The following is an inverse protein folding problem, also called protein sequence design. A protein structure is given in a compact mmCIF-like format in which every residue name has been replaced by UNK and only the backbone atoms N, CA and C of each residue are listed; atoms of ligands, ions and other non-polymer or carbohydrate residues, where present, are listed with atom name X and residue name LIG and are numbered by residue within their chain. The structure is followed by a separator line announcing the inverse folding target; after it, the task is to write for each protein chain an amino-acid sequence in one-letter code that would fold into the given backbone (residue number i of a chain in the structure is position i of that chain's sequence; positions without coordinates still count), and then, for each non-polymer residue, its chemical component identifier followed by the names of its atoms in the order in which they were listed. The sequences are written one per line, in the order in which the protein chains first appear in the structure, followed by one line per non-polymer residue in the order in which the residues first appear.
data_IF_123686294464
#
_entry.id   IF_123686294464
#
_cell.length_a   1.000
_cell.length_b   1.000
_cell.length_c   1.000
_cell.angle_alpha   90.00
_cell.angle_beta   90.00
_cell.angle_gamma   90.00
#
_symmetry.space_group_name_H-M   'P 1'
#
loop_
_entity.id
_entity.type
_entity.pdbx_description
1 polymer ?
#
# COMPACT_ATOMS: atom_id res chain seq x y z
N UNK A 1 25.05 12.50 1.84
CA UNK A 1 23.69 12.22 2.20
C UNK A 1 22.68 12.85 2.09
N UNK A 2 22.54 12.35 0.35
CA UNK A 2 21.35 12.86 -0.35
C UNK A 2 20.33 11.72 -1.02
N UNK A 3 19.39 12.15 -0.46
CA UNK A 3 18.14 11.11 -1.25
C UNK A 3 17.79 11.52 -2.58
N UNK A 4 18.58 10.60 -3.41
CA UNK A 4 18.53 10.45 -4.80
C UNK A 4 17.29 9.44 -5.32
N UNK A 5 16.01 10.25 -5.46
CA UNK A 5 14.99 9.15 -5.49
C UNK A 5 14.97 9.30 -7.22
N UNK A 6 15.05 8.24 -8.05
CA UNK A 6 15.28 8.01 -9.35
C UNK A 6 13.92 6.95 -10.09
N UNK A 7 13.14 7.92 -10.60
CA UNK A 7 11.85 7.30 -11.52
C UNK A 7 12.58 7.46 -12.76
N UNK A 8 13.03 6.12 -13.47
CA UNK A 8 13.08 5.75 -14.81
C UNK A 8 11.30 5.98 -15.84
N UNK A 9 11.32 7.18 -16.42
CA UNK A 9 10.00 7.36 -17.47
C UNK A 9 11.08 7.96 -17.90
N UNK A 10 11.07 6.93 -19.76
CA UNK A 10 11.88 7.98 -20.64
C UNK A 10 10.60 8.83 -21.14
N UNK A 11 11.61 9.88 -21.37
CA UNK A 11 10.78 11.08 -22.15
C UNK A 11 10.64 11.32 -23.85
N UNK A 12 9.59 10.57 -23.85
CA UNK A 12 8.73 11.37 -25.14
C UNK A 12 8.54 12.54 -25.19
N UNK A 13 9.77 13.59 -25.73
CA UNK A 13 9.42 14.47 -26.37
C UNK A 13 7.66 14.59 -27.41
N UNK A 14 6.61 15.07 -26.90
CA UNK A 14 6.11 16.10 -28.43
C UNK A 14 5.03 17.28 -27.78
N UNK A 15 5.57 18.68 -27.87
CA UNK A 15 4.68 19.53 -27.99
C UNK A 15 3.17 19.87 -27.57
N UNK A 16 2.73 20.76 -26.73
CA UNK A 16 1.71 21.36 -26.75
C UNK A 16 1.49 22.06 -25.18
N UNK A 17 1.85 23.17 -24.82
CA UNK A 17 1.56 24.22 -25.19
C UNK A 17 -0.21 25.21 -24.91
N UNK A 18 0.17 25.52 -23.82
CA UNK A 18 -0.78 26.35 -23.43
C UNK A 18 -1.70 26.66 -22.81
N UNK A 19 -2.81 25.59 -21.68
CA UNK A 19 -3.83 25.57 -21.34
C UNK A 19 -4.55 25.07 -20.22
N UNK A 20 -3.24 25.18 -19.43
CA UNK A 20 -3.46 24.67 -17.81
C UNK A 20 -4.09 25.45 -16.73
N UNK A 21 -2.90 26.73 -17.15
CA UNK A 21 -2.95 27.60 -15.87
C UNK A 21 -4.32 29.02 -15.67
N UNK A 22 -5.13 28.64 -16.40
CA UNK A 22 -6.27 29.79 -16.75
C UNK A 22 -7.65 29.59 -15.68
N UNK A 23 -7.61 28.34 -14.76
CA UNK A 23 -8.88 27.93 -14.12
C UNK A 23 -8.73 27.98 -12.76
N UNK A 24 -7.63 28.25 -11.99
CA UNK A 24 -7.66 29.20 -10.54
C UNK A 24 -6.93 30.23 -10.34
N UNK A 25 -7.87 30.88 -11.09
CA UNK A 25 -7.79 32.69 -11.05
C UNK A 25 -9.66 33.27 -10.94
N UNK A 26 -10.56 31.95 -11.04
CA UNK A 26 -11.65 32.78 -11.08
C UNK A 26 -12.78 32.10 -10.06
N UNK A 27 -12.35 31.73 -8.38
CA UNK A 27 -13.59 32.07 -7.44
C UNK A 27 -12.99 33.19 -6.34
N UNK A 28 -12.75 34.06 -6.57
CA UNK A 28 -12.48 35.00 -5.68
C UNK A 28 -13.70 36.27 -6.46
N UNK A 29 -15.12 36.54 -6.11
CA UNK A 29 -16.02 37.39 -5.89
C UNK A 29 -17.29 36.84 -5.85
N UNK A 30 -17.83 36.74 -4.68
CA UNK A 30 -19.08 36.71 -4.24
C UNK A 30 -19.32 36.63 -2.99
N UNK A 31 -19.18 38.40 -2.22
CA UNK A 31 -20.75 38.64 -1.78
C UNK A 31 -21.36 38.35 -0.54
N UNK A 32 -20.25 39.10 0.74
CA UNK A 32 -20.50 38.72 1.94
C UNK A 32 -21.84 39.87 2.22
N UNK A 33 -22.94 39.54 2.62
CA UNK A 33 -24.09 40.80 2.62
C UNK A 33 -24.44 40.09 3.97
N UNK A 34 -24.28 40.82 5.25
CA UNK A 34 -24.23 40.62 6.48
C UNK A 34 -25.86 41.10 6.85
N UNK A 35 -26.47 39.84 7.57
CA UNK A 35 -27.53 40.00 7.94
C UNK A 35 -27.44 38.94 9.24
N UNK A 36 -27.38 39.42 10.36
CA UNK A 36 -27.81 38.85 11.98
C UNK A 36 -29.36 38.64 11.99
N UNK A 37 -29.64 37.19 12.15
CA UNK A 37 -30.71 36.57 12.78
C UNK A 37 -30.38 35.08 13.09
N UNK A 38 -30.46 35.13 14.86
CA UNK A 38 -30.34 33.62 15.10
C UNK A 38 -31.40 32.75 15.05
N UNK A 39 -30.96 31.81 14.66
CA UNK A 39 -31.50 30.39 14.40
C UNK A 39 -30.96 29.09 14.55
N UNK A 40 -31.15 28.28 16.15
CA UNK A 40 -30.43 27.48 16.17
C UNK A 40 -30.61 25.85 14.91
N UNK A 41 -29.97 26.35 13.79
CA UNK A 41 -29.67 25.25 13.05
C UNK A 41 -29.10 24.04 13.34
N UNK A 42 -29.61 22.59 13.53
CA UNK A 42 -29.14 21.54 13.54
C UNK A 42 -28.57 21.36 12.09
N UNK A 43 -27.58 20.75 12.17
CA UNK A 43 -26.56 20.34 10.98
C UNK A 43 -27.47 19.28 10.18
N UNK A 44 -28.74 19.48 9.35
CA UNK A 44 -29.69 18.61 8.72
C UNK A 44 -28.20 17.87 7.47
N UNK A 45 -27.30 16.44 8.31
CA UNK A 45 -26.65 16.12 7.00
C UNK A 45 -27.60 16.01 5.72
N UNK A 46 -26.83 15.84 4.63
CA UNK A 46 -27.00 16.48 3.23
C UNK A 46 -27.65 14.86 3.05
N UNK A 47 -28.45 14.61 2.31
CA UNK A 47 -29.35 13.82 2.34
C UNK A 47 -28.23 12.68 1.56
N UNK A 48 -27.96 11.80 1.98
CA UNK A 48 -27.20 10.83 1.93
C UNK A 48 -27.26 10.28 0.16
N UNK A 49 -27.10 10.54 -1.09
CA UNK A 49 -27.20 10.37 -2.14
C UNK A 49 -26.61 9.27 -2.10
N UNK A 50 -27.23 7.97 -3.33
CA UNK A 50 -27.15 6.47 -3.84
C UNK A 50 -25.45 6.09 -3.59
N UNK A 51 -24.87 6.99 -4.20
CA UNK A 51 -22.93 7.21 -4.37
C UNK A 51 -22.37 6.90 -3.13
N UNK A 52 -22.92 7.05 -1.85
CA UNK A 52 -22.14 6.93 -0.23
C UNK A 52 -22.44 6.07 -0.16
N UNK A 53 -22.81 4.74 -0.93
CA UNK A 53 -23.06 3.12 -0.80
C UNK A 53 -22.24 1.86 -1.01
N UNK A 54 -21.60 3.13 -2.18
CA UNK A 54 -19.99 2.54 -3.12
C UNK A 54 -18.59 2.61 -2.02
N UNK A 55 -18.37 1.29 -1.92
CA UNK A 55 -16.92 1.95 -1.00
C UNK A 55 -15.81 2.33 -2.37
N UNK A 56 -14.91 3.05 -1.58
CA UNK A 56 -14.16 4.32 -2.79
C UNK A 56 -12.64 3.20 -3.84
N UNK A 57 -12.79 1.63 -3.15
CA UNK A 57 -12.21 1.02 -3.94
C UNK A 57 -13.11 -0.74 -4.75
N UNK A 58 -14.20 -0.19 -4.29
CA UNK A 58 -15.09 -1.29 -4.88
C UNK A 58 -15.00 -1.74 -6.17
N UNK A 59 -14.61 -2.74 -6.28
CA UNK A 59 -14.64 -3.31 -7.96
C UNK A 59 -12.90 -4.02 -8.08
N UNK A 60 -11.55 -3.10 -7.40
CA UNK A 60 -10.38 -3.40 -7.14
C UNK A 60 -10.41 -4.37 -6.32
N UNK A 61 -9.59 -5.10 -7.57
CA UNK A 61 -9.03 -6.77 -7.09
C UNK A 61 -7.22 -6.28 -6.86
N UNK A 62 -6.37 -6.99 -5.66
CA UNK A 62 -5.66 -6.85 -5.43
C UNK A 62 -5.06 -8.41 -5.08
N UNK A 63 -3.68 -9.07 -5.63
CA UNK A 63 -3.17 -9.85 -5.16
C UNK A 63 -2.12 -9.51 -3.90
N UNK A 64 -2.49 -9.60 -2.70
CA UNK A 64 -1.45 -9.69 -1.57
C UNK A 64 -0.60 -10.99 -1.58
N UNK A 65 0.84 -10.89 -1.95
CA UNK A 65 2.00 -12.17 -1.71
C UNK A 65 2.67 -11.52 -0.07
N UNK A 66 2.19 -10.68 0.72
CA UNK A 66 2.88 -10.23 1.52
C UNK A 66 2.83 -10.51 2.72
N UNK A 67 4.13 -10.23 3.39
CA UNK A 67 4.05 -10.81 4.78
C UNK A 67 4.59 -9.77 6.38
N UNK A 68 3.96 -10.43 7.31
CA UNK A 68 4.39 -10.06 8.65
C UNK A 68 3.64 -8.52 8.62
N UNK A 69 3.78 -7.61 8.86
CA UNK A 69 3.17 -6.25 8.81
C UNK A 69 2.96 -4.90 7.69
N UNK A 70 4.28 -4.30 6.96
CA UNK A 70 4.04 -3.29 6.37
C UNK A 70 3.26 -3.68 5.11
N UNK A 71 2.95 -4.48 4.46
CA UNK A 71 2.28 -4.87 3.41
C UNK A 71 0.77 -5.41 3.55
N UNK A 72 0.94 -6.54 4.75
CA UNK A 72 -0.48 -6.66 5.43
C UNK A 72 -1.18 -5.90 5.45
N UNK A 73 -0.62 -4.56 6.51
CA UNK A 73 -1.55 -4.18 6.96
C UNK A 73 -1.69 -2.94 5.52
N UNK A 74 -1.30 -2.75 4.87
CA UNK A 74 -1.29 -1.58 3.40
C UNK A 74 -2.67 -2.63 2.60
N UNK A 75 -2.59 -3.72 2.33
CA UNK A 75 -3.77 -3.88 1.70
C UNK A 75 -4.76 -4.11 2.55
N UNK A 76 -4.63 -4.69 3.65
CA UNK A 76 -5.69 -4.25 4.52
C UNK A 76 -6.53 -2.98 5.00
N UNK A 77 -6.41 -2.15 4.70
CA UNK A 77 -6.81 -0.80 4.73
C UNK A 77 -7.63 -0.75 3.40
N UNK A 78 -6.63 -1.37 2.38
CA UNK A 78 -7.39 -1.22 0.90
C UNK A 78 -8.73 -2.08 1.03
N UNK A 79 -8.59 -3.48 1.30
CA UNK A 79 -9.94 -4.28 1.51
C UNK A 79 -10.83 -3.45 2.70
N UNK A 80 -10.48 -2.77 3.82
CA UNK A 80 -11.83 -1.94 4.21
C UNK A 80 -11.99 -0.52 3.38
N UNK A 81 -11.50 0.06 2.52
CA UNK A 81 -12.12 0.42 1.29
C UNK A 81 -12.82 0.14 0.43
N UNK A 82 -12.80 -1.22 0.68
CA UNK A 82 -13.78 -2.56 -0.53
C UNK A 82 -12.46 -2.86 -1.32
N UNK A 83 -11.81 -3.24 -1.76
CA UNK A 83 -11.18 -4.03 -2.52
C UNK A 83 -10.92 -5.66 -2.22
N UNK A 84 -11.25 -6.23 -3.09
CA UNK A 84 -10.94 -8.00 -3.39
C UNK A 84 -9.72 -7.88 -3.09
N UNK A 85 -9.33 -8.71 -1.98
CA UNK A 85 -7.91 -8.95 -1.23
C UNK A 85 -7.92 -9.66 -1.34
N UNK A 86 -6.85 -10.75 -2.52
CA UNK A 86 -6.32 -12.43 -2.44
C UNK A 86 -4.74 -12.64 -1.67
N UNK A 87 -4.76 -12.68 -0.77
CA UNK A 87 -3.87 -13.36 0.37
C UNK A 87 -3.08 -14.43 -0.20
N UNK A 88 -2.13 -14.80 -0.47
CA UNK A 88 -1.02 -15.74 -0.96
C UNK A 88 -0.13 -15.95 0.13
N UNK A 89 -0.60 -17.41 0.45
CA UNK A 89 0.06 -17.74 1.89
C UNK A 89 1.02 -19.51 1.52
N UNK A 90 1.84 -19.26 2.44
CA UNK A 90 3.02 -20.87 2.03
C UNK A 90 1.81 -21.71 2.82
N UNK A 91 1.88 -23.26 1.83
CA UNK A 91 0.92 -24.41 2.41
C UNK A 91 1.97 -24.73 4.01
N UNK A 92 0.35 -25.31 4.71
CA UNK A 92 0.95 -25.58 6.06
C UNK A 92 1.15 -24.80 6.98
N UNK A 93 1.96 -23.72 6.59
CA UNK A 93 2.97 -22.63 7.71
C UNK A 93 2.19 -21.07 7.68
N UNK A 94 1.51 -20.79 6.51
CA UNK A 94 0.99 -19.65 6.02
C UNK A 94 1.94 -18.36 6.63
N UNK A 95 1.34 -17.38 6.60
CA UNK A 95 2.07 -16.60 7.03
C UNK A 95 2.57 -16.27 8.73
N UNK A 96 4.24 -16.21 8.71
CA UNK A 96 4.71 -16.43 9.80
C UNK A 96 3.76 -15.96 11.27
N UNK A 97 3.03 -14.69 10.68
CA UNK A 97 2.44 -13.97 12.08
C UNK A 97 1.11 -14.49 12.55
N UNK A 98 0.81 -15.50 12.07
CA UNK A 98 0.08 -16.44 12.49
C UNK A 98 0.06 -17.52 13.51
N UNK A 99 1.66 -17.74 13.95
CA UNK A 99 2.29 -18.01 15.43
C UNK A 99 2.63 -17.02 16.08
N UNK A 100 2.78 -15.99 16.55
CA UNK A 100 3.49 -14.80 16.54
C UNK A 100 2.56 -14.54 17.83
N UNK A 101 2.52 -15.28 18.88
CA UNK A 101 1.73 -14.93 20.15
C UNK A 101 2.56 -15.27 21.40
N UNK A 102 1.46 -14.92 22.53
CA UNK A 102 0.25 -14.52 22.66
C UNK A 102 0.17 -13.10 22.32
N UNK A 103 -1.25 -12.73 22.44
CA UNK A 103 -2.45 -13.69 22.53
C UNK A 103 -2.59 -13.96 21.57
N UNK A 104 -3.70 -15.24 21.67
CA UNK A 104 -4.31 -15.76 20.50
C UNK A 104 -5.95 -16.02 20.36
N UNK A 105 -5.90 -15.98 19.33
CA UNK A 105 -8.29 -16.42 19.28
C UNK A 105 -7.87 -17.58 18.34
N UNK A 106 -8.52 -18.68 19.40
CA UNK A 106 -8.39 -20.36 18.84
C UNK A 106 -6.95 -21.01 18.22
N UNK A 107 -7.00 -20.98 17.04
CA UNK A 107 -4.76 -21.13 16.58
C UNK A 107 -4.81 -20.22 15.99
N UNK A 108 -5.35 -19.08 16.07
CA UNK A 108 -4.77 -17.85 15.09
C UNK A 108 -3.97 -16.76 16.18
N UNK A 109 -3.16 -16.17 15.98
CA UNK A 109 -2.78 -15.03 16.73
C UNK A 109 -3.47 -13.77 16.93
N UNK A 110 -3.22 -13.52 17.94
CA UNK A 110 -4.17 -11.96 17.41
C UNK A 110 -3.42 -11.02 16.34
N UNK A 111 -1.89 -11.05 16.66
CA UNK A 111 -0.89 -10.27 15.30
C UNK A 111 -1.57 -9.93 13.95
N UNK A 112 -1.88 -11.53 13.65
CA UNK A 112 -1.99 -12.11 12.06
C UNK A 112 -3.60 -11.18 11.96
N UNK A 113 -4.75 -11.83 13.10
CA UNK A 113 -6.26 -11.42 12.57
C UNK A 113 -5.95 -9.77 12.38
N UNK A 114 -5.27 -8.76 13.32
CA UNK A 114 -5.20 -7.56 13.15
C UNK A 114 -4.89 -6.67 12.05
N UNK A 115 -4.00 -7.50 11.33
CA UNK A 115 -2.70 -7.00 9.88
C UNK A 115 -3.70 -7.31 8.89
N UNK A 116 -5.03 -8.48 9.05
CA UNK A 116 -5.08 -9.61 7.80
C UNK A 116 -7.06 -9.65 7.84
N UNK A 117 -7.47 -8.34 8.49
CA UNK A 117 -9.02 -8.70 8.15
C UNK A 117 -9.38 -8.52 6.70
N UNK A 118 -10.35 -8.48 5.92
CA UNK A 118 -10.77 -8.27 5.02
C UNK A 118 -10.44 -9.53 3.83
N UNK A 119 -9.76 -9.80 4.03
CA UNK A 119 -8.81 -10.52 2.83
C UNK A 119 -9.19 -12.30 2.99
N UNK A 120 -9.31 -12.59 1.94
CA UNK A 120 -9.15 -13.75 1.49
C UNK A 120 -8.03 -14.16 1.31
N UNK A 121 -7.55 -15.84 1.88
CA UNK A 121 -6.32 -16.73 1.42
C UNK A 121 -6.38 -17.72 0.95
N UNK A 122 -5.12 -17.96 0.33
CA UNK A 122 -5.29 -18.93 -0.52
C UNK A 122 -3.40 -19.84 -0.41
N UNK A 123 -3.68 -20.83 -0.13
CA UNK A 123 -2.24 -21.64 0.00
C UNK A 123 -1.38 -21.69 -1.41
N UNK A 124 -0.39 -21.17 -1.64
CA UNK A 124 0.20 -21.68 -3.08
C UNK A 124 1.38 -22.05 -3.12
N UNK A 125 2.05 -23.11 -3.29
CA UNK A 125 3.74 -23.08 -3.10
C UNK A 125 4.25 -22.62 -4.72
N UNK A 126 4.85 -21.37 -4.28
CA UNK A 126 5.22 -20.36 -5.44
C UNK A 126 7.03 -20.95 -5.94
N UNK A 127 7.63 -22.38 -5.43
CA UNK A 127 8.83 -22.69 -5.71
C UNK A 127 8.44 -23.60 -6.61
N UNK A 128 6.90 -23.84 -6.84
CA UNK A 128 6.51 -25.37 -7.79
C UNK A 128 6.19 -24.80 -8.96
N UNK A 129 6.43 -25.11 -10.46
CA UNK A 129 5.72 -24.48 -11.43
C UNK A 129 4.45 -24.13 -11.30
N UNK A 130 3.81 -25.51 -10.76
CA UNK A 130 2.16 -25.08 -10.75
C UNK A 130 1.76 -23.87 -9.96
N UNK A 131 2.21 -24.01 -8.95
CA UNK A 131 1.98 -22.56 -8.11
C UNK A 131 2.18 -21.00 -8.43
N UNK A 132 3.39 -21.16 -9.37
CA UNK A 132 4.06 -19.96 -10.52
C UNK A 132 2.72 -19.85 -11.30
N UNK A 133 2.32 -20.78 -11.93
CA UNK A 133 1.41 -20.76 -12.76
C UNK A 133 0.15 -19.79 -12.21
N UNK A 134 -0.01 -20.34 -11.28
CA UNK A 134 -1.42 -20.13 -10.67
C UNK A 134 -1.63 -18.49 -10.11
N UNK A 135 -0.13 -18.02 -9.61
CA UNK A 135 0.23 -16.61 -9.27
C UNK A 135 -0.04 -15.73 -10.57
N UNK A 136 0.16 -16.05 -11.69
CA UNK A 136 0.32 -15.45 -13.02
C UNK A 136 -0.89 -15.72 -13.60
N UNK A 137 -1.76 -16.48 -12.99
CA UNK A 137 -3.20 -16.44 -14.19
C UNK A 137 -3.92 -15.58 -12.49
N UNK A 138 -3.62 -15.86 -11.35
CA UNK A 138 -4.11 -14.68 -10.56
C UNK A 138 -3.99 -13.06 -10.89
N UNK A 139 -2.56 -12.70 -10.69
CA UNK A 139 -1.89 -11.34 -11.66
C UNK A 139 -2.75 -11.16 -12.75
N UNK A 140 -3.09 -11.82 -13.46
CA UNK A 140 -3.67 -11.07 -14.81
C UNK A 140 -5.28 -10.59 -15.19
N UNK A 141 -5.49 -11.18 -13.57
CA UNK A 141 -7.02 -10.42 -13.07
C UNK A 141 -7.17 -9.59 -11.78
N UNK A 142 -6.34 -9.39 -11.52
CA UNK A 142 -5.50 -8.16 -10.41
C UNK A 142 -5.39 -7.26 -11.15
N UNK A 143 -5.82 -5.88 -10.49
CA UNK A 143 -5.35 -4.41 -10.80
C UNK A 143 -3.86 -3.95 -10.07
N UNK A 144 -3.96 -4.94 -8.77
CA UNK A 144 -2.91 -4.64 -8.04
C UNK A 144 -1.86 -5.90 -7.91
N UNK A 145 -0.48 -5.42 -7.36
CA UNK A 145 0.26 -6.53 -7.49
C UNK A 145 1.19 -6.46 -6.18
N UNK A 146 0.76 -6.57 -5.05
CA UNK A 146 1.37 -6.16 -3.30
C UNK A 146 2.60 -7.32 -3.31
N UNK A 147 3.84 -6.78 -2.81
CA UNK A 147 5.03 -7.73 -2.32
C UNK A 147 5.87 -6.84 -1.62
N UNK A 148 6.61 -7.94 -0.53
CA UNK A 148 7.66 -6.92 0.48
C UNK A 148 8.81 -8.21 0.61
N UNK A 149 9.00 -8.60 -0.56
CA UNK A 149 10.18 -10.02 -0.44
C UNK A 149 11.68 -8.89 -0.91
N UNK A 150 12.98 -9.50 -0.06
CA UNK A 150 14.16 -8.73 -0.56
C UNK A 150 14.19 -8.79 -2.10
N UNK A 151 14.60 -7.93 -2.99
CA UNK A 151 14.99 -6.44 -3.98
C UNK A 151 15.50 -8.17 -5.17
N UNK A 152 14.72 -8.14 -6.11
CA UNK A 152 15.02 -9.33 -7.09
C UNK A 152 14.57 -10.92 -6.76
N UNK A 153 14.10 -11.10 -5.87
CA UNK A 153 13.54 -12.36 -4.85
C UNK A 153 12.79 -13.04 -6.16
N UNK A 154 11.21 -12.34 -6.09
CA UNK A 154 10.79 -12.10 -6.80
C UNK A 154 10.88 -12.85 -8.17
N UNK A 155 12.15 -11.79 -8.81
CA UNK A 155 12.63 -12.25 -10.05
C UNK A 155 12.93 -13.55 -10.51
N UNK A 156 13.84 -13.59 -9.27
CA UNK A 156 14.51 -15.15 -9.29
C UNK A 156 13.22 -16.41 -9.46
N UNK A 157 12.20 -15.90 -9.37
CA UNK A 157 11.21 -16.78 -9.30
C UNK A 157 10.51 -16.62 -10.44
N UNK A 158 10.53 -15.37 -11.45
CA UNK A 158 9.54 -15.31 -12.75
C UNK A 158 8.68 -14.42 -12.35
N UNK A 159 8.33 -13.95 -11.09
CA UNK A 159 7.33 -12.70 -10.68
C UNK A 159 7.65 -11.70 -10.78
N UNK A 160 8.69 -11.08 -10.76
CA UNK A 160 9.29 -9.91 -10.97
C UNK A 160 8.26 -9.04 -11.88
N UNK A 161 8.69 -7.73 -11.55
CA UNK A 161 8.04 -6.21 -12.23
C UNK A 161 7.82 -6.57 -13.61
N UNK A 162 9.02 -7.29 -14.72
CA UNK A 162 9.06 -7.36 -16.16
C UNK A 162 8.71 -9.08 -16.25
N UNK A 163 8.16 -9.56 -15.31
CA UNK A 163 7.75 -11.00 -15.84
C UNK A 163 5.80 -10.74 -15.75
N UNK A 164 5.82 -10.13 -14.74
CA UNK A 164 4.36 -9.62 -14.38
C UNK A 164 3.72 -8.78 -15.37
N UNK A 165 4.51 -7.40 -15.85
CA UNK A 165 3.74 -6.63 -16.98
C UNK A 165 3.36 -6.99 -18.13
N UNK A 166 4.00 -8.92 -18.30
CA UNK A 166 4.17 -9.26 -19.52
C UNK A 166 2.65 -10.11 -19.98
N UNK A 167 1.69 -10.55 -18.51
CA UNK A 167 0.84 -11.06 -18.59
C UNK A 167 -0.53 -10.16 -17.97
N UNK A 168 0.42 -9.16 -17.36
CA UNK A 168 -0.93 -7.86 -16.65
C UNK A 168 -0.68 -6.73 -17.22
N UNK A 169 -0.55 -6.12 -18.39
CA UNK A 169 -0.21 -4.41 -18.64
C UNK A 169 -0.22 -3.60 -17.55
N UNK A 170 -1.92 -4.02 -17.58
CA UNK A 170 -2.61 -2.59 -16.57
C UNK A 170 -2.41 -2.70 -15.37
N UNK A 171 -1.27 -3.70 -14.56
CA UNK A 171 -1.06 -4.22 -13.04
C UNK A 171 -0.60 -2.79 -12.63
N UNK A 172 -0.92 -2.87 -11.69
CA UNK A 172 0.13 -1.56 -10.82
C UNK A 172 1.00 -2.81 -9.98
N UNK A 173 2.29 -2.88 -9.99
CA UNK A 173 3.08 -3.60 -9.18
C UNK A 173 3.64 -2.60 -8.24
N UNK A 174 3.28 -2.90 -6.59
CA UNK A 174 3.79 -2.50 -5.34
C UNK A 174 5.30 -3.37 -5.08
N UNK A 175 6.24 -3.04 -4.61
CA UNK A 175 7.44 -3.49 -4.27
C UNK A 175 7.35 -2.76 -2.70
N UNK A 176 7.94 -3.62 -1.06
CA UNK A 176 7.73 -2.87 -0.38
C UNK A 176 8.77 -3.09 0.14
N UNK A 177 10.16 -2.78 0.55
CA UNK A 177 11.19 -3.19 0.81
C UNK A 177 11.79 -1.95 1.87
N UNK A 178 12.86 -2.57 2.66
CA UNK A 178 13.76 -1.83 3.91
C UNK A 178 14.40 -0.75 3.99
N UNK A 179 15.28 -0.98 2.50
CA UNK A 179 16.42 -0.36 2.66
C UNK A 179 15.86 0.34 1.15
N UNK A 180 14.80 0.61 0.51
CA UNK A 180 14.66 0.86 -0.94
C UNK A 180 15.40 -0.54 -1.73
N UNK A 181 14.71 -0.34 -3.31
CA UNK A 181 15.11 -1.37 -4.30
C UNK A 181 16.60 -1.40 -5.24
N UNK A 182 17.31 -0.38 -4.43
CA UNK A 182 18.90 0.10 -5.01
C UNK A 182 19.82 0.73 -3.64
N UNK A 183 20.99 0.63 -3.93
CA UNK A 183 21.93 1.07 -3.13
C UNK A 183 23.13 -0.40 -2.09
N UNK A 184 23.30 0.13 -1.70
CA UNK A 184 24.76 -0.82 -1.06
C UNK A 184 23.90 -1.97 0.09
N UNK A 185 22.56 -1.42 0.66
CA UNK A 185 22.09 -2.07 1.91
C UNK A 185 20.30 -2.78 1.64
N UNK A 186 20.31 -2.84 0.31
CA UNK A 186 19.18 -3.24 -0.54
C UNK A 186 18.86 -4.80 -0.54
N UNK A 187 19.61 -5.50 -0.73
CA UNK A 187 19.67 -6.98 -0.24
C UNK A 187 19.58 -7.51 1.22
N UNK A 188 19.46 -6.65 1.97
CA UNK A 188 18.85 -6.68 3.53
C UNK A 188 18.09 -6.90 3.45
N UNK A 189 17.45 -8.00 4.42
CA UNK A 189 16.28 -7.84 5.78
C UNK A 189 15.80 -6.36 5.99
N UNK A 190 14.70 -6.05 5.55
CA UNK A 190 14.36 -4.68 6.90
C UNK A 190 13.56 -5.19 7.83
N UNK A 191 14.18 -5.47 9.01
CA UNK A 191 13.30 -5.46 9.99
C UNK A 191 13.02 -3.74 10.91
N UNK A 192 11.72 -3.81 11.52
CA UNK A 192 11.44 -2.54 12.28
C UNK A 192 12.21 -2.35 13.53
N UNK A 193 12.87 -2.98 14.09
CA UNK A 193 14.45 -2.76 14.78
C UNK A 193 15.08 -2.56 14.51
N UNK A 194 15.72 -2.83 13.13
CA UNK A 194 16.90 -2.08 12.52
C UNK A 194 16.78 -0.85 11.66
N UNK A 195 15.82 -0.82 11.50
CA UNK A 195 15.23 0.94 10.81
C UNK A 195 15.32 1.83 12.27
N UNK A 196 14.60 1.32 13.16
CA UNK A 196 14.86 1.92 14.50
C UNK A 196 16.35 2.39 14.91
N UNK A 197 17.23 1.46 14.93
CA UNK A 197 18.00 1.66 15.10
C UNK A 197 19.40 2.41 14.24
N UNK A 198 18.51 2.27 12.50
CA UNK A 198 19.86 2.96 11.32
C UNK A 198 19.50 4.45 11.12
N UNK A 199 18.33 4.43 12.12
CA UNK A 199 17.56 6.10 11.61
C UNK A 199 18.15 6.79 12.36
N UNK A 200 18.37 6.44 13.69
CA UNK A 200 19.07 6.86 15.11
C UNK A 200 18.04 7.15 16.26
N UNK A 201 16.88 6.54 16.25
CA UNK A 201 15.86 6.86 16.50
C UNK A 201 15.93 6.52 17.64
N UNK A 202 16.71 5.09 17.95
CA UNK A 202 17.02 4.52 19.19
C UNK A 202 17.98 4.98 19.82
N UNK A 203 18.99 6.14 19.52
CA UNK A 203 19.81 7.09 19.89
C UNK A 203 18.99 8.15 21.01
N UNK A 204 18.22 8.74 20.43
CA UNK A 204 17.70 9.94 20.74
C UNK A 204 15.91 9.27 21.86
N UNK A 205 15.99 8.16 22.27
CA UNK A 205 14.87 7.51 22.88
C UNK A 205 15.86 6.93 24.12
N UNK A 206 14.87 7.25 25.37
CA UNK A 206 15.57 6.12 26.36
C UNK A 206 15.93 7.53 27.10
N UNK A 207 16.38 6.90 28.78
CA UNK A 207 16.92 7.79 29.47
C UNK A 207 18.52 8.18 28.70
N UNK A 208 18.87 9.46 29.72
CA UNK A 208 20.04 10.12 28.83
C UNK A 208 21.16 9.17 29.56
N UNK A 209 21.51 8.19 30.44
CA UNK A 209 22.12 7.06 30.48
C UNK A 209 21.84 6.10 30.57
N UNK A 210 21.94 4.94 29.60
CA UNK A 210 21.80 3.78 29.75
C UNK A 210 21.33 2.75 28.46
N UNK A 211 20.67 1.95 28.58
CA UNK A 211 20.41 1.09 26.91
C UNK A 211 19.78 1.86 26.40
N UNK A 212 19.74 1.86 25.18
CA UNK A 212 18.73 2.36 24.13
C UNK A 212 17.49 1.55 23.86
N UNK A 213 16.35 2.56 24.17
CA UNK A 213 14.74 1.95 23.50
C UNK A 213 14.75 1.76 22.59
N UNK A 214 13.80 0.59 22.09
CA UNK A 214 13.52 0.40 20.92
C UNK A 214 11.56 1.29 21.00
N UNK A 215 11.11 1.99 20.15
CA UNK A 215 10.29 2.93 19.43
C UNK A 215 9.48 1.42 18.60
N UNK A 216 8.27 1.48 19.35
CA UNK A 216 7.12 0.54 18.32
C UNK A 216 6.52 1.31 17.68
N UNK A 217 6.69 2.96 17.46
CA UNK A 217 6.27 3.67 16.84
C UNK A 217 6.48 3.37 15.30
N UNK A 218 7.60 3.29 15.03
CA UNK A 218 8.21 3.30 13.73
C UNK A 218 6.86 1.89 12.75
N UNK A 219 6.67 0.67 13.43
CA UNK A 219 6.22 0.06 13.08
C UNK A 219 4.63 0.32 12.72
N UNK A 220 4.28 1.35 13.35
CA UNK A 220 3.14 2.14 13.09
C UNK A 220 2.99 2.97 12.05
N UNK A 221 3.85 3.95 11.49
CA UNK A 221 3.26 4.80 10.57
C UNK A 221 4.59 4.60 9.23
N UNK A 222 5.28 3.51 8.97
CA UNK A 222 5.88 3.36 7.51
C UNK A 222 4.85 2.52 6.95
N UNK A 223 4.12 1.81 7.85
CA UNK A 223 2.82 0.78 7.17
C UNK A 223 1.89 1.79 6.79
N UNK A 224 1.64 2.87 6.97
CA UNK A 224 0.52 3.79 7.00
C UNK A 224 1.07 4.48 5.60
N UNK A 225 2.35 5.08 5.80
CA UNK A 225 3.13 6.05 4.55
C UNK A 225 2.53 4.82 3.34
N UNK A 226 3.14 3.49 3.21
CA UNK A 226 2.91 2.93 1.97
C UNK A 226 1.73 2.84 1.61
N UNK A 227 0.59 2.54 2.67
CA UNK A 227 -1.29 2.32 2.86
C UNK A 227 -1.53 3.51 1.81
N UNK A 228 -0.91 5.06 2.27
CA UNK A 228 -1.41 6.13 1.50
C UNK A 228 -0.59 6.05 -0.17
N UNK A 229 0.67 5.66 0.10
CA UNK A 229 0.80 5.74 -1.40
C UNK A 229 0.37 4.59 -2.15
N UNK A 230 0.01 3.84 -1.97
CA UNK A 230 -0.46 2.99 -2.60
C UNK A 230 -2.11 3.56 -2.86
N UNK A 231 -2.91 4.23 -2.01
CA UNK A 231 -4.36 4.27 -2.33
C UNK A 231 -4.07 5.59 -3.15
N UNK A 232 -3.12 6.48 -3.28
CA UNK A 232 -2.86 7.79 -4.25
C UNK A 232 -2.33 6.85 -5.52
N UNK A 233 -1.34 5.96 -5.83
CA UNK A 233 -1.11 5.28 -6.99
C UNK A 233 -2.33 4.78 -7.40
N UNK A 234 -3.05 3.86 -6.97
CA UNK A 234 -4.81 3.14 -7.89
C UNK A 234 -5.12 4.25 -7.99
N UNK A 235 -5.60 5.22 -6.84
CA UNK A 235 -6.80 6.37 -7.72
C UNK A 235 -6.50 7.44 -9.02
N UNK A 236 -4.77 7.30 -8.91
CA UNK A 236 -3.90 8.17 -10.11
C UNK A 236 -4.53 7.14 -11.36
N UNK A 237 -4.27 6.20 -11.15
CA UNK A 237 -4.33 5.28 -12.40
C UNK A 237 -5.47 5.11 -13.15
N UNK A 238 -6.10 4.83 -11.72
CA UNK A 238 -8.14 5.23 -12.46
C UNK A 238 -8.69 6.69 -13.49
N UNK A 239 -8.04 7.91 -12.83
CA UNK A 239 -8.37 8.70 -13.10
C UNK A 239 -7.32 9.09 -14.83
N UNK A 240 -6.00 8.77 -14.59
CA UNK A 240 -5.50 8.33 -15.94
C UNK A 240 -6.46 7.83 -17.13
N UNK A 241 -6.77 6.65 -16.77
CA UNK A 241 -7.81 5.63 -17.64
C UNK A 241 -8.59 6.26 -18.20
N UNK A 242 -9.58 6.88 -17.21
CA UNK A 242 -10.89 7.32 -17.40
C UNK A 242 -10.48 9.03 -18.48
N UNK A 243 -9.15 9.41 -18.51
CA UNK A 243 -8.65 10.67 -19.09
C UNK A 243 -8.53 10.30 -20.93
N UNK A 244 -8.23 9.11 -21.28
CA UNK A 244 -7.60 8.63 -22.22
C UNK A 244 -8.76 8.01 -23.48
N UNK A 245 -10.42 7.80 -22.23
CA UNK A 245 -11.92 7.75 -23.18
C UNK A 245 -12.35 8.74 -23.69
#
# INVERSE_FOLDING_TARGET
MALRWVLHSEERRQSGGRAMLARVAALRRTGVSSGRGGGRGLWTGRPQSDTDTMKPLEGVKILDMTRVLAGPFATMNLGDLGAEVIKVERPGTGDDTRTWGPPFVGTESTYFLSVNRNKRSIAVNIKDPKGMKIIKELAAVCDVFVENYVPGKLSEMGLGYEDIEKIAPHIIYCSITGYGQTGPMSQRAGYDAVASAISGLMHITGPEVGALLRIFIISLYIPEIFSFSLILRIKLNFILERNQE
#
